data_IF_769296418846
#
_entry.id   IF_769296418846
#
_cell.length_a   1.000
_cell.length_b   1.000
_cell.length_c   1.000
_cell.angle_alpha   90.00
_cell.angle_beta   90.00
_cell.angle_gamma   90.00
#
_symmetry.space_group_name_H-M   'P 1'
#
loop_
_entity.id
_entity.type
_entity.pdbx_description
1 polymer ?
#
# COMPACT_ATOMS: atom_id res chain seq x y z
N UNK A 1 -36.81 4.17 -30.62
CA UNK A 1 -35.81 3.03 -30.18
C UNK A 1 -34.54 4.04 -30.93
N UNK A 2 -33.57 5.11 -29.53
CA UNK A 2 -32.22 5.17 -29.90
C UNK A 2 -31.79 5.59 -29.02
N UNK A 3 -31.16 4.57 -27.62
CA UNK A 3 -30.82 4.94 -26.31
C UNK A 3 -29.56 4.48 -26.43
N UNK A 4 -28.30 4.06 -27.19
CA UNK A 4 -27.37 3.51 -27.25
C UNK A 4 -26.45 4.33 -27.88
N UNK A 5 -25.52 5.09 -26.92
CA UNK A 5 -24.13 5.09 -27.16
C UNK A 5 -23.09 6.03 -26.47
N UNK A 6 -23.67 6.39 -25.32
CA UNK A 6 -22.94 7.88 -24.59
C UNK A 6 -22.25 7.12 -23.46
N UNK A 7 -22.55 5.60 -23.17
CA UNK A 7 -21.71 5.37 -21.48
C UNK A 7 -21.51 3.88 -21.41
N UNK A 8 -20.02 4.23 -22.18
CA UNK A 8 -18.94 3.28 -22.65
C UNK A 8 -17.78 3.39 -22.20
N UNK A 9 -17.08 4.48 -22.00
CA UNK A 9 -16.21 5.64 -21.69
C UNK A 9 -15.95 5.21 -20.48
N UNK A 10 -16.75 5.43 -19.29
CA UNK A 10 -16.53 5.58 -17.66
C UNK A 10 -16.00 4.70 -17.12
N UNK A 11 -15.62 3.82 -17.44
CA UNK A 11 -15.08 2.88 -16.43
C UNK A 11 -13.37 2.67 -17.04
N UNK A 12 -12.22 3.89 -16.87
CA UNK A 12 -11.22 3.52 -15.78
C UNK A 12 -10.70 4.42 -15.79
N UNK A 13 -11.10 5.62 -15.21
CA UNK A 13 -10.14 6.44 -14.19
C UNK A 13 -10.10 6.29 -12.58
N UNK A 14 -9.23 5.73 -11.93
CA UNK A 14 -9.47 5.89 -10.41
C UNK A 14 -10.01 7.61 -10.04
N UNK A 15 -11.12 7.91 -9.48
CA UNK A 15 -11.46 9.15 -8.91
C UNK A 15 -10.66 9.30 -8.39
N UNK A 16 -9.11 10.42 -9.26
CA UNK A 16 -8.26 11.01 -8.19
C UNK A 16 -8.83 11.88 -7.16
N UNK A 17 -8.79 11.11 -5.71
CA UNK A 17 -9.54 11.49 -4.34
C UNK A 17 -9.50 13.18 -4.24
N UNK A 18 -10.77 13.62 -4.05
CA UNK A 18 -11.04 15.42 -4.35
C UNK A 18 -9.62 15.38 -3.68
N UNK A 19 -8.84 16.93 -4.01
CA UNK A 19 -8.06 17.43 -3.37
C UNK A 19 -8.40 18.39 -2.49
N UNK A 20 -7.70 17.98 -1.18
CA UNK A 20 -8.02 19.01 -0.24
C UNK A 20 -8.36 20.39 -0.35
N UNK A 21 -9.40 21.39 0.21
CA UNK A 21 -9.52 22.64 0.22
C UNK A 21 -8.54 23.32 1.33
N UNK A 22 -7.27 23.72 0.44
CA UNK A 22 -6.35 24.08 1.29
C UNK A 22 -6.08 25.50 2.46
N UNK A 23 -7.34 26.05 2.04
CA UNK A 23 -8.24 27.54 2.53
C UNK A 23 -8.11 26.81 4.14
N UNK A 24 -8.89 25.66 4.43
CA UNK A 24 -9.00 24.94 4.87
C UNK A 24 -8.18 23.51 6.06
N UNK A 25 -6.82 23.55 5.40
CA UNK A 25 -6.19 22.80 5.48
C UNK A 25 -5.08 23.03 5.69
N UNK A 26 -5.08 24.81 5.70
CA UNK A 26 -3.28 25.31 5.61
C UNK A 26 -2.91 24.96 6.80
N UNK A 27 -1.30 26.32 7.02
CA UNK A 27 -0.39 26.34 7.88
C UNK A 27 -0.99 26.02 9.49
N UNK A 28 -2.23 26.88 9.76
CA UNK A 28 -2.76 27.33 11.09
C UNK A 28 -3.90 26.05 11.45
N UNK A 29 -3.72 24.79 10.57
CA UNK A 29 -4.99 23.84 10.73
C UNK A 29 -4.21 22.79 12.30
N UNK A 30 -5.71 23.01 12.91
CA UNK A 30 -5.43 22.27 14.18
C UNK A 30 -6.06 20.47 14.10
N UNK A 31 -5.29 19.79 13.94
CA UNK A 31 -5.52 18.02 13.97
C UNK A 31 -5.99 17.82 15.55
N UNK A 32 -6.59 17.00 15.54
CA UNK A 32 -6.78 16.37 16.43
C UNK A 32 -5.93 15.00 16.53
N UNK A 33 -5.46 14.58 17.97
CA UNK A 33 -4.49 13.63 18.16
C UNK A 33 -5.21 12.07 17.78
N UNK A 34 -6.22 12.02 17.07
CA UNK A 34 -6.66 10.67 16.66
C UNK A 34 -5.95 9.97 15.88
N UNK A 35 -5.15 8.94 16.24
CA UNK A 35 -4.69 8.27 15.34
C UNK A 35 -5.51 7.46 14.08
N UNK A 36 -5.17 7.11 12.89
CA UNK A 36 -5.72 6.97 11.60
C UNK A 36 -4.14 7.13 10.72
N UNK A 37 -3.15 5.91 10.72
CA UNK A 37 -2.59 6.17 9.87
C UNK A 37 -2.98 6.17 8.19
N UNK A 38 -2.09 7.00 7.82
CA UNK A 38 -2.36 7.15 6.24
C UNK A 38 -0.91 7.05 5.62
N UNK A 39 -0.87 6.27 4.30
CA UNK A 39 0.78 5.85 3.67
C UNK A 39 0.32 6.93 2.61
N UNK A 40 1.16 7.62 2.49
CA UNK A 40 1.11 8.81 1.29
C UNK A 40 2.06 8.12 -0.13
N UNK A 41 1.82 8.58 -1.20
CA UNK A 41 2.79 8.02 -2.10
C UNK A 41 4.05 8.47 -2.27
N UNK A 42 4.35 9.67 -1.20
CA UNK A 42 5.72 9.98 -1.27
C UNK A 42 6.71 8.91 0.16
N UNK A 43 6.01 7.73 0.59
CA UNK A 43 6.33 7.19 1.57
C UNK A 43 6.53 7.22 2.63
N UNK A 44 5.70 8.26 3.33
CA UNK A 44 5.66 9.11 4.56
C UNK A 44 4.34 8.47 5.04
N UNK A 45 4.02 7.97 6.29
CA UNK A 45 3.36 7.43 7.26
C UNK A 45 2.36 8.75 7.88
N UNK A 46 1.71 9.29 7.89
CA UNK A 46 0.58 10.25 8.45
C UNK A 46 0.04 9.80 9.65
N UNK A 47 0.42 10.61 10.58
CA UNK A 47 -0.52 10.36 12.27
C UNK A 47 -2.31 9.97 11.78
N UNK A 48 -2.64 10.73 10.48
CA UNK A 48 -4.25 10.77 10.41
C UNK A 48 -4.47 11.21 9.06
N UNK A 49 -5.72 11.55 8.62
CA UNK A 49 -6.05 12.20 7.28
C UNK A 49 -6.42 13.75 7.46
N UNK A 50 -6.05 14.21 8.64
CA UNK A 50 -5.79 15.23 8.70
C UNK A 50 -4.11 16.27 8.62
N UNK A 51 -2.92 15.24 8.81
CA UNK A 51 -2.31 16.42 8.37
C UNK A 51 -1.96 15.22 7.40
N UNK A 52 -2.74 14.27 6.57
CA UNK A 52 -2.13 13.88 5.25
C UNK A 52 -2.65 15.00 4.30
N UNK A 53 -3.84 15.64 4.86
CA UNK A 53 -4.65 16.72 3.74
C UNK A 53 -3.48 18.11 3.85
N UNK A 54 -3.31 18.33 5.07
CA UNK A 54 -2.27 19.56 5.23
C UNK A 54 -1.21 19.25 4.26
N UNK A 55 -0.41 18.04 4.41
CA UNK A 55 0.46 17.71 3.41
C UNK A 55 0.62 17.70 1.49
N UNK A 56 -1.06 17.52 1.70
CA UNK A 56 -1.52 17.36 0.37
C UNK A 56 -1.18 19.38 -0.02
N UNK A 57 -1.50 19.97 0.69
CA UNK A 57 -1.63 21.43 0.11
C UNK A 57 -0.10 22.27 0.31
N UNK A 58 0.95 21.47 0.83
CA UNK A 58 2.03 21.43 0.44
C UNK A 58 2.44 20.34 -1.02
N UNK A 59 2.47 19.59 -1.04
CA UNK A 59 2.88 18.53 -2.39
C UNK A 59 1.32 18.35 -3.22
N UNK A 60 1.02 19.12 -4.24
CA UNK A 60 -0.39 18.78 -4.88
C UNK A 60 -0.60 17.11 -5.81
N UNK A 61 0.47 16.83 -5.67
CA UNK A 61 1.02 15.02 -6.32
C UNK A 61 1.16 14.25 -5.10
N UNK A 62 0.97 14.84 -3.45
CA UNK A 62 0.84 13.79 -3.14
C UNK A 62 -0.05 13.02 -2.61
N UNK A 63 -0.48 11.59 -3.10
CA UNK A 63 -1.72 10.91 -2.84
C UNK A 63 -1.72 9.77 -2.21
N UNK A 64 -3.08 9.30 -1.61
CA UNK A 64 -2.92 8.33 -0.61
C UNK A 64 -2.15 7.07 -1.51
N UNK A 65 -1.73 6.20 -0.90
CA UNK A 65 -0.99 4.95 -1.44
C UNK A 65 -1.61 4.04 -0.63
N UNK A 66 -2.22 3.75 0.53
CA UNK A 66 -2.93 2.98 0.96
C UNK A 66 -3.17 3.39 2.74
N UNK A 67 -4.24 2.82 3.31
CA UNK A 67 -4.98 3.16 4.55
C UNK A 67 -3.66 2.12 5.66
N UNK A 68 -3.13 2.81 6.37
CA UNK A 68 -2.35 2.31 7.40
C UNK A 68 -0.73 2.76 7.54
N UNK A 69 0.15 2.68 8.27
CA UNK A 69 1.44 3.00 8.48
C UNK A 69 2.33 2.25 6.56
N UNK A 70 3.19 3.10 5.97
CA UNK A 70 3.76 2.80 4.98
C UNK A 70 4.66 1.65 5.34
N UNK A 71 5.12 1.19 6.48
CA UNK A 71 5.85 0.15 6.63
C UNK A 71 4.80 -1.28 6.59
N UNK A 72 3.87 -0.77 7.12
CA UNK A 72 2.07 -2.22 6.84
C UNK A 72 1.83 -2.60 5.76
N UNK A 73 2.03 -1.20 4.70
CA UNK A 73 1.75 -1.70 3.63
C UNK A 73 2.56 -2.19 2.51
N UNK A 74 4.15 -2.23 2.93
CA UNK A 74 5.19 -3.25 2.82
C UNK A 74 4.27 -4.21 4.06
N UNK A 75 3.71 -5.20 3.08
CA UNK A 75 3.52 -6.68 4.05
C UNK A 75 4.84 -7.67 4.72
N UNK A 76 4.88 -6.53 5.68
CA UNK A 76 6.51 -6.52 6.47
C UNK A 76 6.63 -7.14 7.77
N UNK A 77 6.72 -8.33 8.14
CA UNK A 77 6.54 -8.78 9.31
C UNK A 77 7.31 -8.01 10.65
N UNK A 78 6.87 -7.38 11.30
CA UNK A 78 7.47 -6.92 12.57
C UNK A 78 8.65 -7.58 13.37
N UNK A 79 9.71 -6.98 13.90
CA UNK A 79 10.20 -8.29 14.56
C UNK A 79 10.10 -8.83 15.48
N UNK A 80 8.71 -8.45 16.07
CA UNK A 80 7.96 -9.15 17.52
C UNK A 80 7.05 -10.33 16.41
N UNK A 81 6.71 -10.13 15.67
CA UNK A 81 5.74 -10.94 14.55
C UNK A 81 7.03 -12.00 14.14
N UNK A 82 8.05 -11.73 13.77
CA UNK A 82 9.13 -12.94 13.25
C UNK A 82 8.94 -13.77 14.59
N UNK A 83 9.78 -13.03 15.89
CA UNK A 83 9.87 -14.01 17.12
C UNK A 83 8.39 -15.03 17.45
N UNK A 84 7.56 -14.41 17.36
CA UNK A 84 6.14 -15.46 17.50
C UNK A 84 5.79 -16.27 16.02
N UNK A 85 6.11 -16.06 14.61
CA UNK A 85 6.13 -16.97 14.00
C UNK A 85 7.12 -18.75 14.34
N UNK A 86 6.04 -19.49 14.04
CA UNK A 86 6.87 -20.73 14.21
C UNK A 86 7.65 -21.18 12.99
N UNK A 87 7.22 -20.66 11.72
CA UNK A 87 7.45 -21.39 10.58
C UNK A 87 6.43 -21.96 10.13
N UNK A 88 5.35 -22.62 10.48
CA UNK A 88 4.46 -23.41 10.37
C UNK A 88 3.51 -22.66 9.39
N UNK A 89 3.70 -23.25 8.13
CA UNK A 89 2.93 -22.45 6.94
C UNK A 89 2.10 -23.80 6.35
N UNK A 90 0.47 -23.38 5.80
CA UNK A 90 -0.13 -24.10 5.14
C UNK A 90 0.72 -24.55 3.81
N UNK A 91 -0.26 -25.77 3.09
CA UNK A 91 0.25 -26.25 1.50
C UNK A 91 -0.33 -25.76 0.42
N UNK A 92 -1.56 -24.56 0.84
CA UNK A 92 -1.73 -23.73 0.01
C UNK A 92 -0.91 -23.08 -1.17
N UNK A 93 -1.47 -23.00 -2.53
CA UNK A 93 -0.81 -22.77 -3.33
C UNK A 93 -1.37 -21.30 -4.11
N UNK A 94 -0.66 -20.01 -3.40
CA UNK A 94 -1.25 -18.81 -3.58
C UNK A 94 0.41 -18.16 -4.04
N UNK A 95 0.97 -18.15 -5.01
CA UNK A 95 2.29 -17.86 -5.27
C UNK A 95 2.21 -16.21 -4.75
N UNK A 96 3.81 -15.58 -4.32
CA UNK A 96 3.99 -14.22 -4.50
C UNK A 96 5.51 -14.19 -5.10
N UNK A 97 5.42 -13.32 -5.88
CA UNK A 97 6.86 -12.86 -6.32
C UNK A 97 7.80 -11.98 -5.09
N UNK A 98 8.58 -12.01 -4.79
CA UNK A 98 9.70 -11.40 -4.20
C UNK A 98 10.69 -10.13 -4.46
N UNK A 99 10.87 -9.12 -4.40
CA UNK A 99 11.86 -8.42 -4.96
C UNK A 99 13.25 -8.68 -5.18
N UNK A 100 13.56 -9.91 -4.65
CA UNK A 100 14.72 -10.84 -4.52
C UNK A 100 14.59 -11.73 -6.17
N UNK A 101 13.67 -11.21 -7.01
CA UNK A 101 12.97 -12.40 -7.67
C UNK A 101 12.63 -13.54 -7.42
N UNK A 102 12.56 -14.14 -6.41
CA UNK A 102 12.13 -15.47 -6.13
C UNK A 102 10.78 -15.94 -5.67
N UNK A 103 10.16 -16.82 -6.33
CA UNK A 103 8.97 -17.13 -6.16
C UNK A 103 8.87 -17.99 -4.87
N UNK A 104 7.72 -17.38 -4.23
CA UNK A 104 7.17 -18.31 -2.57
C UNK A 104 5.66 -18.87 -3.19
N UNK A 105 5.97 -19.68 -2.49
CA UNK A 105 4.75 -21.08 -2.71
C UNK A 105 3.40 -20.38 -2.88
N UNK A 106 3.78 -19.82 -1.36
CA UNK A 106 2.34 -18.92 -0.42
C UNK A 106 2.44 -17.37 0.29
N UNK A 107 2.01 -16.61 0.91
CA UNK A 107 2.30 -15.34 1.64
C UNK A 107 2.85 -15.96 3.07
N UNK A 108 2.78 -16.53 2.93
CA UNK A 108 2.94 -17.73 4.84
C UNK A 108 4.69 -17.60 4.24
N UNK A 109 5.18 -18.86 3.50
CA UNK A 109 6.55 -18.59 3.05
C UNK A 109 7.05 -17.95 2.39
N UNK A 110 6.31 -16.26 2.22
CA UNK A 110 6.86 -15.53 1.76
C UNK A 110 7.12 -14.47 2.92
N UNK A 111 6.40 -14.70 3.71
CA UNK A 111 6.26 -13.76 4.98
C UNK A 111 7.73 -14.41 6.39
N UNK A 112 7.86 -15.83 6.18
CA UNK A 112 8.66 -16.78 6.90
C UNK A 112 10.24 -16.37 6.42
N UNK A 113 10.35 -16.27 4.73
CA UNK A 113 11.49 -15.22 4.00
C UNK A 113 11.63 -13.79 4.47
N UNK A 114 10.65 -13.19 4.77
CA UNK A 114 11.06 -11.58 5.33
C UNK A 114 11.87 -11.39 6.55
N UNK A 115 11.04 -12.68 7.39
CA UNK A 115 11.78 -12.74 8.94
C UNK A 115 13.31 -13.20 8.78
N UNK A 116 13.70 -13.27 7.99
CA UNK A 116 15.20 -13.95 7.54
C UNK A 116 15.94 -12.80 6.75
N UNK A 117 15.14 -11.84 6.11
CA UNK A 117 15.62 -10.70 5.74
C UNK A 117 14.78 -9.67 5.52
N UNK A 118 14.74 -8.67 6.32
CA UNK A 118 14.20 -7.57 6.35
C UNK A 118 13.53 -6.64 5.18
N UNK A 119 14.57 -6.71 4.23
CA UNK A 119 14.76 -6.10 3.24
C UNK A 119 14.16 -6.63 2.23
N UNK A 120 13.43 -7.82 1.96
CA UNK A 120 12.52 -8.33 1.15
C UNK A 120 11.07 -7.84 1.18
N UNK A 121 10.58 -7.90 0.01
CA UNK A 121 9.67 -6.71 0.04
C UNK A 121 9.17 -7.44 -1.50
N UNK A 122 7.10 -7.57 -1.41
CA UNK A 122 6.30 -8.11 -2.03
C UNK A 122 6.39 -7.20 -3.77
N UNK A 123 7.14 -7.95 -4.71
CA UNK A 123 7.22 -7.24 -5.96
C UNK A 123 5.42 -7.32 -6.86
N UNK A 124 4.84 -8.59 -7.09
CA UNK A 124 3.73 -8.86 -7.07
C UNK A 124 3.25 -10.24 -6.40
N UNK A 125 1.45 -10.25 -7.18
CA UNK A 125 0.95 -11.50 -6.42
C UNK A 125 1.68 -12.60 -7.48
N UNK A 126 1.31 -13.87 -7.83
CA UNK A 126 1.82 -14.78 -8.58
C UNK A 126 3.31 -15.07 -8.29
N UNK A 127 3.75 -15.80 -9.43
CA UNK A 127 4.76 -16.44 -9.53
C UNK A 127 5.88 -15.38 -10.37
N UNK A 128 7.13 -15.12 -10.13
CA UNK A 128 7.74 -13.75 -10.68
C UNK A 128 7.59 -14.09 -12.66
N UNK A 129 7.80 -13.45 -12.91
CA UNK A 129 7.94 -13.93 -14.27
C UNK A 129 9.26 -13.79 -14.58
N UNK A 130 9.02 -15.33 -15.51
CA UNK A 130 10.57 -15.67 -15.87
C UNK A 130 10.73 -15.41 -17.15
N UNK A 131 11.76 -14.35 -16.98
CA UNK A 131 12.82 -13.72 -18.32
C UNK A 131 12.85 -14.27 -19.22
N UNK A 132 12.11 -14.81 -20.29
CA UNK A 132 12.33 -15.45 -21.01
C UNK A 132 13.57 -14.35 -22.23
N UNK A 133 14.70 -14.86 -22.32
CA UNK A 133 15.81 -14.52 -22.72
C UNK A 133 15.68 -14.14 -24.33
#
# INVERSE_FOLDING_TARGET
>A
MLVLLTVVLAFLMPASGQRPNCALYGPNTVCHRNINYVCGSDGFSYDNPCFFKIAQCANPNLFQRAQGHCDDIAVRPTKDECDRDDGTCTREHNPVCGSDGKTYGNPCVFRAAQCKDLSLTKQSDGKCEETEC
#
